data_IF_739053525257
#
_entry.id   IF_739053525257
#
_cell.length_a   1.000
_cell.length_b   1.000
_cell.length_c   1.000
_cell.angle_alpha   90.00
_cell.angle_beta   90.00
_cell.angle_gamma   90.00
#
_symmetry.space_group_name_H-M   'P 1'
#
loop_
_entity.id
_entity.type
_entity.pdbx_description
1 polymer ?
#
# COMPACT_ATOMS: atom_id res chain seq x y z
N UNK A 1 19.73 13.95 -0.11
CA UNK A 1 19.85 12.91 -1.13
C UNK A 1 18.39 12.51 -1.77
N UNK A 2 18.51 12.37 -3.23
CA UNK A 2 18.07 12.44 -4.08
C UNK A 2 17.56 10.74 -3.80
N UNK A 3 16.50 10.32 -3.32
CA UNK A 3 15.96 8.75 -2.86
C UNK A 3 15.07 8.90 -4.63
N UNK A 4 16.53 8.15 -5.22
CA UNK A 4 16.13 7.40 -6.57
C UNK A 4 15.24 6.40 -6.02
N UNK A 5 13.59 6.18 -6.61
CA UNK A 5 12.56 5.44 -6.91
C UNK A 5 13.05 4.29 -7.93
N UNK A 6 12.88 3.03 -7.69
CA UNK A 6 12.94 2.20 -8.46
C UNK A 6 12.34 2.20 -9.25
N UNK A 7 12.72 2.49 -10.94
CA UNK A 7 12.53 2.72 -12.18
C UNK A 7 11.41 1.58 -12.59
N UNK A 8 10.07 1.96 -12.76
CA UNK A 8 9.21 1.17 -13.32
C UNK A 8 8.41 -0.25 -11.96
N UNK A 9 8.23 0.91 -11.33
CA UNK A 9 7.65 -0.26 -10.29
C UNK A 9 6.07 0.40 -9.81
N UNK A 10 4.85 -0.24 -10.05
CA UNK A 10 3.70 -0.09 -9.90
C UNK A 10 3.30 -0.32 -8.30
N UNK A 11 2.80 0.33 -8.03
CA UNK A 11 2.13 -0.04 -6.27
C UNK A 11 0.75 0.04 -6.15
N UNK A 12 -0.03 -0.47 -5.15
CA UNK A 12 -1.51 -0.74 -4.74
C UNK A 12 -1.51 -1.38 -3.88
N UNK A 13 -2.67 -0.74 -3.19
CA UNK A 13 -3.69 -0.87 -1.88
C UNK A 13 -4.38 -2.61 -2.65
N UNK A 14 -3.68 -3.37 -2.14
CA UNK A 14 -4.74 -4.55 -2.20
C UNK A 14 -5.54 -5.05 -1.20
N UNK A 15 -6.71 -5.27 -0.98
CA UNK A 15 -7.89 -5.86 -0.03
C UNK A 15 -7.96 -6.80 -0.17
N UNK A 16 -7.91 -8.03 0.58
CA UNK A 16 -8.20 -9.55 0.56
C UNK A 16 -8.84 -10.11 1.48
N UNK A 17 -9.96 -10.60 1.04
CA UNK A 17 -11.39 -11.25 1.69
C UNK A 17 -10.40 -12.11 2.62
N UNK A 18 -11.21 -12.22 3.72
CA UNK A 18 -11.11 -13.47 5.00
C UNK A 18 -12.23 -14.37 4.64
N UNK A 19 -13.08 -14.57 3.76
CA UNK A 19 -13.62 -15.69 3.56
C UNK A 19 -13.78 -16.29 1.93
N UNK A 20 -12.96 -15.62 1.09
CA UNK A 20 -12.72 -16.03 -0.71
C UNK A 20 -11.32 -15.49 -0.86
N UNK A 21 -10.42 -17.08 -0.92
CA UNK A 21 -9.20 -16.63 -1.48
C UNK A 21 -9.01 -16.01 -3.02
N UNK A 22 -9.79 -15.95 -3.31
CA UNK A 22 -9.96 -15.42 -5.17
C UNK A 22 -10.35 -13.82 -5.23
N UNK A 23 -11.07 -13.35 -4.07
CA UNK A 23 -11.69 -12.23 -3.63
C UNK A 23 -10.64 -11.00 -3.65
N UNK A 24 -9.88 -10.16 -4.36
CA UNK A 24 -9.02 -9.30 -4.12
C UNK A 24 -9.80 -7.94 -4.80
N UNK A 25 -9.44 -6.39 -4.49
CA UNK A 25 -9.71 -5.17 -4.61
C UNK A 25 -8.37 -4.79 -4.85
N UNK A 26 -8.22 -3.80 -5.38
CA UNK A 26 -7.05 -3.14 -5.99
C UNK A 26 -6.86 -1.74 -6.24
N UNK A 27 -6.26 -0.52 -5.28
CA UNK A 27 -7.14 0.69 -5.41
C UNK A 27 -4.69 0.53 -5.90
N UNK A 28 -4.96 1.92 -6.55
CA UNK A 28 -3.76 1.92 -7.39
C UNK A 28 -2.81 3.15 -6.68
N UNK A 29 -1.73 3.13 -6.42
CA UNK A 29 -0.46 4.45 -5.47
C UNK A 29 0.44 4.76 -6.69
N UNK A 30 0.23 5.87 -5.89
CA UNK A 30 1.70 6.48 -6.75
C UNK A 30 2.78 6.69 -6.23
N UNK A 31 3.99 6.70 -6.77
CA UNK A 31 5.29 7.56 -6.21
C UNK A 31 5.22 8.67 -5.05
N UNK A 32 4.27 9.58 -5.22
CA UNK A 32 4.04 10.52 -3.92
C UNK A 32 3.44 10.34 -2.91
N UNK A 33 2.42 9.06 -3.63
CA UNK A 33 1.67 8.30 -1.94
C UNK A 33 2.56 7.84 -1.44
N UNK A 34 2.98 6.87 -1.97
CA UNK A 34 4.15 6.20 -1.62
C UNK A 34 5.21 6.58 -0.14
N UNK A 35 5.55 7.60 -0.87
CA UNK A 35 6.67 8.60 0.12
C UNK A 35 5.92 9.07 1.03
N UNK A 36 4.66 9.51 1.40
CA UNK A 36 4.04 9.88 2.10
C UNK A 36 2.93 8.03 3.17
N UNK A 37 2.83 7.69 2.67
CA UNK A 37 2.07 6.06 3.05
C UNK A 37 3.62 5.78 4.16
N UNK A 38 4.91 5.56 3.85
CA UNK A 38 5.71 5.05 4.88
C UNK A 38 6.32 6.02 6.02
N UNK A 39 5.46 7.37 6.25
CA UNK A 39 5.73 7.30 7.54
C UNK A 39 4.36 6.99 8.48
N UNK A 40 3.65 6.59 8.18
CA UNK A 40 2.48 5.85 8.06
C UNK A 40 2.42 4.18 8.90
N UNK A 41 2.94 3.82 7.81
CA UNK A 41 3.37 2.40 7.70
C UNK A 41 4.96 2.45 7.71
N UNK A 42 5.09 2.41 8.95
CA UNK A 42 6.86 2.53 8.40
C UNK A 42 7.34 1.15 8.06
N UNK A 43 8.02 1.05 6.72
CA UNK A 43 8.66 -0.33 6.68
C UNK A 43 10.16 -0.44 6.99
N UNK A 44 10.15 -1.76 6.56
CA UNK A 44 12.22 -2.20 7.39
C UNK A 44 12.80 -0.97 6.78
N UNK A 45 13.92 -1.01 7.24
CA UNK A 45 15.23 0.02 7.24
C UNK A 45 15.15 -0.25 5.53
N UNK A 46 15.90 -1.65 5.42
CA UNK A 46 16.26 -1.95 3.90
C UNK A 46 15.27 -1.70 2.92
N UNK A 47 13.55 -1.75 2.95
CA UNK A 47 13.18 -1.67 1.92
C UNK A 47 12.21 -0.48 1.76
N UNK A 48 12.95 0.82 2.06
CA UNK A 48 12.25 1.96 1.89
C UNK A 48 10.86 2.63 1.29
N UNK A 49 11.01 1.65 -0.01
CA UNK A 49 9.82 1.91 -1.27
C UNK A 49 8.53 0.82 -0.81
N UNK A 50 8.93 -0.17 0.09
CA UNK A 50 7.56 -1.05 0.61
C UNK A 50 7.29 -1.95 -0.44
N UNK A 51 8.51 -2.33 -1.08
CA UNK A 51 8.24 -3.47 -2.50
C UNK A 51 8.23 -4.73 -2.05
N UNK A 52 8.41 -5.33 -0.77
CA UNK A 52 7.78 -6.29 -0.08
C UNK A 52 6.28 -6.54 0.33
N UNK A 53 5.79 -5.07 0.25
CA UNK A 53 4.48 -4.97 1.04
C UNK A 53 4.21 -5.14 2.14
N UNK A 54 3.24 -4.61 2.93
CA UNK A 54 3.16 -4.37 4.33
C UNK A 54 1.61 -4.52 4.95
N UNK A 55 1.42 -4.96 5.44
CA UNK A 55 0.28 -4.78 6.64
C UNK A 55 -0.46 -3.64 6.40
N UNK A 56 -1.52 -3.17 6.34
CA UNK A 56 -2.10 -1.66 6.55
C UNK A 56 -3.36 -2.26 7.43
N UNK A 57 -3.05 -1.51 8.78
CA UNK A 57 -3.95 -1.51 10.36
C UNK A 57 -5.32 -1.03 9.55
N UNK A 58 -6.19 -1.67 10.19
CA UNK A 58 -7.58 -0.38 10.24
C UNK A 58 -7.41 0.50 11.34
N UNK A 59 -6.64 1.02 12.04
CA UNK A 59 -6.16 2.04 13.19
C UNK A 59 -5.28 3.01 12.36
N UNK A 60 -4.58 2.79 11.35
CA UNK A 60 -4.30 3.99 10.34
C UNK A 60 -5.36 4.31 9.32
N UNK A 61 -6.12 3.83 9.22
CA UNK A 61 -7.03 4.09 8.28
C UNK A 61 -7.47 5.60 7.47
N UNK A 62 -7.44 5.86 8.95
CA UNK A 62 -8.06 7.61 8.64
C UNK A 62 -6.83 8.55 7.85
N UNK A 63 -5.62 7.99 8.11
CA UNK A 63 -4.73 9.01 7.36
C UNK A 63 -4.68 8.29 6.19
N UNK A 64 -4.62 6.94 5.92
CA UNK A 64 -4.15 6.26 4.87
C UNK A 64 -5.50 6.49 3.86
N UNK A 65 -6.60 7.08 4.12
CA UNK A 65 -7.75 7.48 3.07
C UNK A 65 -7.22 8.99 2.87
N UNK A 66 -6.94 9.75 4.45
CA UNK A 66 -6.36 11.23 3.73
C UNK A 66 -5.13 11.01 2.34
N UNK A 67 -4.54 10.15 2.08
CA UNK A 67 -3.06 9.93 1.56
C UNK A 67 -3.71 9.39 -0.17
N UNK A 68 -4.69 8.42 0.16
CA UNK A 68 -4.83 7.68 -1.14
C UNK A 68 -6.57 8.11 -1.25
N UNK A 69 -7.03 8.57 -0.99
CA UNK A 69 -8.56 8.50 -1.42
C UNK A 69 -9.22 7.41 -1.94
N UNK A 70 -9.05 6.49 -0.94
CA UNK A 70 -9.66 5.13 -1.26
C UNK A 70 -11.16 4.86 -0.65
N UNK A 71 -11.11 5.80 0.18
CA UNK A 71 -12.64 5.77 0.56
C UNK A 71 -12.79 5.21 2.23
N UNK A 72 -13.69 4.51 3.29
CA UNK A 72 -13.78 3.87 4.10
C UNK A 72 -13.44 2.36 3.97
N UNK A 73 -13.04 1.64 4.93
CA UNK A 73 -12.43 0.23 4.58
C UNK A 73 -13.92 -0.48 4.89
N UNK A 74 -13.31 -1.73 4.30
CA UNK A 74 -14.03 -3.17 4.05
C UNK A 74 -13.85 -3.99 5.75
N UNK A 75 -14.69 -3.76 6.44
CA UNK A 75 -14.06 -4.81 7.71
C UNK A 75 -14.28 -6.42 7.42
N UNK A 76 -14.54 -6.83 6.01
CA UNK A 76 -14.16 -8.22 6.15
C UNK A 76 -13.19 -8.56 5.36
N UNK A 77 -12.31 -7.43 4.58
CA UNK A 77 -10.82 -7.34 4.46
C UNK A 77 -9.81 -7.21 5.04
N UNK A 78 -8.67 -8.00 4.32
CA UNK A 78 -7.19 -7.40 5.66
C UNK A 78 -6.85 -6.67 3.84
N UNK A 79 -5.44 -5.50 4.46
CA UNK A 79 -5.04 -4.82 3.37
C UNK A 79 -3.57 -4.98 3.41
N UNK A 80 -3.39 -4.42 2.17
CA UNK A 80 -1.48 -4.68 2.05
C UNK A 80 -1.50 -4.01 1.04
N UNK A 81 0.00 -3.24 1.21
CA UNK A 81 0.64 -2.42 0.28
C UNK A 81 1.17 -3.56 -0.52
N UNK A 82 0.88 -3.59 -1.55
CA UNK A 82 1.86 -4.50 -2.44
C UNK A 82 2.49 -3.43 -3.96
N UNK A 83 3.43 -4.65 -4.41
CA UNK A 83 4.40 -3.30 -5.40
C UNK A 83 4.83 -4.85 -6.41
N UNK A 84 4.58 -4.40 -7.81
CA UNK A 84 5.02 -4.92 -9.11
C UNK A 84 6.13 -4.36 -9.60
N UNK A 85 6.93 -5.13 -10.60
CA UNK A 85 7.60 -4.60 -11.90
C UNK A 85 6.88 -4.42 -13.06
N UNK A 86 6.70 -2.90 -13.37
CA UNK A 86 6.26 -2.48 -14.84
C UNK A 86 7.14 -3.42 -15.74
N UNK A 87 6.61 -3.93 -16.57
CA UNK A 87 7.61 -4.48 -17.95
C UNK A 87 7.80 -4.14 -18.87
#
# INVERSE_FOLDING_TARGET
MTTEHPPNTIWFLEGFSKEDDFLRTQHPISAEQIITLREVIVPDEDDPWMIYGYNVPLSVWPTVDAILHCGPPDPTLDYQTCAYADE
#
